data_IF_719641804320
#
_entry.id   IF_719641804320
#
_cell.length_a   1.000
_cell.length_b   1.000
_cell.length_c   1.000
_cell.angle_alpha   90.00
_cell.angle_beta   90.00
_cell.angle_gamma   90.00
#
_symmetry.space_group_name_H-M   'P 1'
#
loop_
_entity.id
_entity.type
_entity.pdbx_description
1 polymer ?
#
# COMPACT_ATOMS: atom_id res chain seq x y z
N UNK A 1 0.52 -15.65 -29.31
CA UNK A 1 0.43 -16.82 -28.08
C UNK A 1 -0.05 -17.59 -27.55
N UNK A 2 -1.58 -17.30 -28.40
CA UNK A 2 -2.40 -17.90 -27.72
C UNK A 2 -2.75 -19.49 -28.67
N UNK A 3 -1.94 -19.68 -29.83
CA UNK A 3 -1.69 -20.96 -30.10
C UNK A 3 -1.14 -22.24 -29.94
N UNK A 4 -0.37 -22.25 -28.31
CA UNK A 4 0.57 -23.20 -28.18
C UNK A 4 -0.08 -24.15 -26.83
N UNK A 5 -1.75 -23.59 -26.49
CA UNK A 5 -2.28 -23.66 -25.14
C UNK A 5 -3.01 -24.82 -26.13
N UNK A 6 -3.61 -25.17 -27.32
CA UNK A 6 -4.45 -25.63 -27.57
C UNK A 6 -4.04 -27.36 -28.22
N UNK A 7 -2.98 -27.14 -28.49
CA UNK A 7 -1.83 -28.51 -28.77
C UNK A 7 -1.93 -29.17 -27.49
N UNK A 8 -2.42 -29.15 -26.51
CA UNK A 8 -2.09 -29.59 -24.83
C UNK A 8 -3.22 -30.48 -24.06
N UNK A 9 -4.17 -29.69 -24.72
CA UNK A 9 -5.13 -30.38 -23.51
C UNK A 9 -5.59 -29.65 -22.28
N UNK A 10 -4.60 -28.38 -21.99
CA UNK A 10 -4.93 -27.77 -20.48
C UNK A 10 -5.98 -26.77 -21.09
N UNK A 11 -7.09 -27.32 -19.71
CA UNK A 11 -8.28 -26.27 -19.84
C UNK A 11 -7.85 -25.08 -19.26
N UNK A 12 -7.90 -23.95 -19.54
CA UNK A 12 -7.88 -23.05 -19.33
C UNK A 12 -8.38 -22.38 -18.23
N UNK A 13 -7.97 -22.75 -17.11
CA UNK A 13 -9.27 -21.73 -15.72
C UNK A 13 -8.85 -20.64 -16.10
N UNK A 14 -10.34 -20.06 -15.72
CA UNK A 14 -10.19 -18.82 -16.28
C UNK A 14 -9.31 -17.85 -14.98
N UNK A 15 -8.54 -17.14 -15.65
CA UNK A 15 -7.58 -16.22 -15.03
C UNK A 15 -8.33 -15.36 -14.26
N UNK A 16 -9.62 -15.08 -14.17
CA UNK A 16 -10.71 -14.06 -13.66
C UNK A 16 -11.24 -14.28 -12.21
N UNK A 17 -10.83 -15.75 -11.86
CA UNK A 17 -10.99 -15.97 -10.29
C UNK A 17 -9.96 -15.16 -9.64
N UNK A 18 -8.60 -15.25 -10.30
CA UNK A 18 -7.57 -14.94 -9.66
C UNK A 18 -6.84 -13.88 -9.44
N UNK A 19 -7.93 -12.82 -10.63
CA UNK A 19 -7.34 -11.38 -10.31
C UNK A 19 -8.67 -10.63 -9.49
N UNK A 20 -9.49 -11.22 -9.65
CA UNK A 20 -10.86 -10.85 -8.62
C UNK A 20 -10.09 -11.32 -6.87
N UNK A 21 -9.46 -12.27 -6.37
CA UNK A 21 -8.62 -12.25 -5.27
C UNK A 21 -7.81 -11.16 -5.16
N UNK A 22 -7.02 -11.12 -5.90
CA UNK A 22 -5.98 -9.94 -5.79
C UNK A 22 -6.54 -8.41 -5.51
N UNK A 23 -7.40 -7.79 -6.12
CA UNK A 23 -8.41 -6.85 -6.25
C UNK A 23 -9.12 -6.25 -4.38
N UNK A 24 -9.26 -7.64 -3.95
CA UNK A 24 -9.96 -8.00 -3.07
C UNK A 24 -9.00 -7.95 -1.88
N UNK A 25 -7.81 -8.37 -1.96
CA UNK A 25 -6.60 -8.43 -0.64
C UNK A 25 -6.03 -6.80 -0.97
N UNK A 26 -6.00 -6.28 -2.14
CA UNK A 26 -5.91 -4.35 -2.11
C UNK A 26 -6.06 -3.91 -1.22
N UNK A 27 -8.26 -3.96 -1.60
CA UNK A 27 -9.11 -3.28 -1.00
C UNK A 27 -9.10 -3.38 0.90
N UNK A 28 -9.06 -4.67 1.36
CA UNK A 28 -8.59 -4.44 2.72
C UNK A 28 -7.32 -3.96 3.12
N UNK A 29 -6.02 -4.07 2.50
CA UNK A 29 -5.06 -3.35 2.88
C UNK A 29 -5.45 -2.29 2.75
N UNK A 30 -6.04 -1.70 2.12
CA UNK A 30 -6.24 -0.22 2.30
C UNK A 30 -7.31 0.20 3.44
N UNK A 31 -8.09 -0.35 3.77
CA UNK A 31 -9.17 -0.39 4.63
C UNK A 31 -8.13 -0.56 6.50
N UNK A 32 -7.58 -1.24 5.94
CA UNK A 32 -6.35 -1.35 7.05
C UNK A 32 -5.64 -0.35 7.57
N UNK A 33 -4.91 0.30 6.46
CA UNK A 33 -4.00 1.45 6.44
C UNK A 33 -4.88 2.77 6.53
N UNK A 34 -6.09 2.90 6.31
CA UNK A 34 -7.09 4.04 6.78
C UNK A 34 -7.21 3.62 8.41
N UNK A 35 -7.73 2.60 8.60
CA UNK A 35 -8.03 2.63 10.11
C UNK A 35 -6.56 2.60 11.27
N UNK A 36 -5.53 2.27 10.62
CA UNK A 36 -4.18 2.20 11.29
C UNK A 36 -3.40 3.64 11.19
N UNK A 37 -3.59 4.54 10.39
CA UNK A 37 -3.44 5.84 10.75
C UNK A 37 -4.87 6.64 10.74
N UNK A 38 -5.92 5.91 11.35
CA UNK A 38 -6.52 7.09 12.28
C UNK A 38 -7.61 7.46 11.52
N UNK A 39 -8.27 7.21 10.45
CA UNK A 39 -8.93 7.55 9.22
C UNK A 39 -9.14 9.18 9.30
N UNK A 40 -7.98 9.96 9.83
CA UNK A 40 -7.78 11.28 10.32
C UNK A 40 -7.78 11.95 8.36
N UNK A 41 -8.38 12.38 7.25
CA UNK A 41 -8.27 13.30 6.85
C UNK A 41 -9.21 13.10 5.26
N UNK A 42 -9.86 12.33 5.11
CA UNK A 42 -10.63 11.95 3.96
C UNK A 42 -11.91 12.21 4.20
N UNK A 43 -12.50 11.93 5.20
CA UNK A 43 -13.82 11.63 5.52
C UNK A 43 -14.21 13.13 6.11
N UNK A 44 -13.25 13.62 6.41
CA UNK A 44 -13.92 15.25 6.70
C UNK A 44 -13.36 16.62 6.39
N UNK A 45 -13.56 16.12 4.78
CA UNK A 45 -13.10 17.25 3.89
C UNK A 45 -14.12 17.70 2.64
N UNK A 46 -15.29 17.27 2.94
CA UNK A 46 -16.17 17.21 2.02
C UNK A 46 -17.56 18.72 2.68
N UNK A 47 -16.97 19.54 3.47
CA UNK A 47 -17.62 20.10 3.90
C UNK A 47 -17.18 21.01 5.58
N UNK A 48 -16.47 22.10 5.36
CA UNK A 48 -15.81 23.45 5.82
C UNK A 48 -14.97 24.27 5.44
N UNK A 49 -15.36 25.30 4.39
CA UNK A 49 -14.29 26.48 4.25
C UNK A 49 -13.50 27.14 5.31
N UNK A 50 -12.20 26.82 5.62
CA UNK A 50 -11.47 27.97 5.92
C UNK A 50 -9.74 27.39 5.78
N UNK A 51 -8.78 27.83 5.24
CA UNK A 51 -8.57 29.55 5.05
C UNK A 51 -7.47 29.22 5.88
N UNK A 52 -5.94 28.58 5.38
CA UNK A 52 -5.00 29.19 5.65
C UNK A 52 -3.74 28.34 5.23
N UNK A 53 -2.94 29.14 4.22
CA UNK A 53 -1.83 29.30 4.30
C UNK A 53 -0.40 28.08 4.37
N UNK A 54 0.42 28.48 3.43
CA UNK A 54 1.80 27.95 3.34
C UNK A 54 2.59 26.65 3.49
N UNK A 55 3.28 26.37 2.33
CA UNK A 55 4.70 26.29 1.94
C UNK A 55 4.98 24.76 2.45
N UNK A 56 5.01 24.19 1.19
CA UNK A 56 7.07 24.00 0.68
C UNK A 56 7.58 22.78 1.77
N UNK A 57 8.06 21.31 1.30
CA UNK A 57 9.18 21.19 0.32
C UNK A 57 9.49 19.95 0.10
N UNK A 58 9.44 19.64 -1.35
CA UNK A 58 9.32 19.25 -2.55
C UNK A 58 10.95 18.42 -1.69
N UNK A 59 11.28 17.06 -1.65
CA UNK A 59 12.71 16.69 -2.20
C UNK A 59 12.42 15.33 -3.29
N UNK A 60 12.67 15.02 -3.84
CA UNK A 60 12.99 13.80 -4.68
C UNK A 60 13.73 13.05 -4.45
N UNK A 61 13.42 11.80 -4.73
CA UNK A 61 14.69 10.39 -5.25
C UNK A 61 15.95 10.18 -4.25
N UNK A 62 15.97 8.68 -3.68
CA UNK A 62 16.83 7.93 -4.39
C UNK A 62 16.81 6.40 -3.85
N UNK A 63 17.03 5.50 -4.57
CA UNK A 63 16.98 4.25 -3.77
C UNK A 63 17.45 3.60 -3.02
N UNK A 64 17.56 2.68 -2.81
CA UNK A 64 18.18 1.32 -1.38
C UNK A 64 17.30 1.74 -0.30
N UNK A 65 16.20 0.96 0.27
CA UNK A 65 15.92 1.00 1.78
C UNK A 65 16.92 -0.59 2.09
N UNK A 66 17.68 -0.30 3.29
CA UNK A 66 18.06 -1.39 4.01
C UNK A 66 17.05 -1.11 5.13
N UNK A 67 16.53 -2.43 4.79
CA UNK A 67 15.73 -2.84 5.55
C UNK A 67 15.77 -3.36 7.55
N UNK A 68 16.33 -1.67 7.84
CA UNK A 68 16.68 -1.91 9.58
C UNK A 68 15.31 -0.63 9.99
N UNK A 69 14.38 -1.56 10.10
CA UNK A 69 13.26 -0.89 10.83
C UNK A 69 13.26 -0.22 11.96
N UNK A 70 14.21 -1.20 12.90
CA UNK A 70 14.84 -0.96 14.31
C UNK A 70 15.49 0.10 14.47
N UNK A 71 14.40 1.72 15.18
CA UNK A 71 14.93 2.61 15.50
C UNK A 71 14.17 3.74 14.37
N UNK A 72 13.47 3.74 13.12
CA UNK A 72 12.62 4.99 12.68
C UNK A 72 11.51 5.55 13.02
N UNK A 73 11.73 6.98 13.24
CA UNK A 73 10.23 7.41 14.13
C UNK A 73 9.23 6.88 13.58
N UNK A 74 7.97 7.10 14.24
CA UNK A 74 6.71 6.54 14.12
C UNK A 74 6.05 7.30 12.74
N UNK A 75 6.47 8.69 13.00
CA UNK A 75 6.35 9.63 11.44
C UNK A 75 6.71 9.17 10.72
N UNK A 76 7.86 8.48 10.30
CA UNK A 76 8.80 8.07 9.27
C UNK A 76 8.01 6.94 8.72
N UNK A 77 7.94 6.01 9.67
CA UNK A 77 7.22 4.75 8.82
C UNK A 77 5.91 5.11 8.41
N UNK A 78 4.86 6.27 9.05
CA UNK A 78 3.86 6.79 8.51
C UNK A 78 3.62 7.05 6.99
N UNK A 79 4.68 8.02 6.88
CA UNK A 79 5.01 8.33 5.57
C UNK A 79 5.41 7.20 4.18
N UNK A 80 6.05 6.30 4.80
CA UNK A 80 6.74 5.44 4.10
C UNK A 80 5.70 4.40 3.92
N UNK A 81 4.85 4.01 4.75
CA UNK A 81 3.48 2.85 4.19
C UNK A 81 2.77 4.02 3.79
N UNK A 82 2.46 5.32 3.89
CA UNK A 82 1.53 6.18 2.52
C UNK A 82 2.23 5.89 1.39
N UNK A 83 3.39 6.15 1.02
CA UNK A 83 3.98 6.03 -0.31
C UNK A 83 4.10 4.93 -1.06
N UNK A 84 4.03 3.85 -0.39
CA UNK A 84 4.11 2.31 -0.97
C UNK A 84 2.70 2.22 -0.98
N UNK A 85 1.60 2.26 -0.58
CA UNK A 85 0.30 2.03 -0.43
C UNK A 85 0.17 2.93 -1.91
N UNK A 86 0.39 4.16 -2.16
CA UNK A 86 0.19 5.03 -3.82
C UNK A 86 1.23 3.69 -4.73
N UNK A 87 2.25 3.55 -4.69
CA UNK A 87 2.94 2.54 -5.60
C UNK A 87 2.29 1.59 -5.91
N UNK A 88 1.53 0.58 -4.47
CA UNK A 88 0.83 -0.85 -5.08
C UNK A 88 -0.23 -0.10 -5.76
N UNK A 89 -0.96 0.49 -5.31
CA UNK A 89 -2.56 1.10 -6.38
C UNK A 89 -1.74 1.49 -8.13
N UNK A 90 -0.72 2.12 -7.95
CA UNK A 90 -0.74 2.79 -9.41
C UNK A 90 0.07 1.25 -9.94
N UNK A 91 0.67 0.06 -9.62
CA UNK A 91 1.27 -0.83 -9.74
C UNK A 91 -0.55 -1.71 -10.44
N UNK A 92 -1.22 -1.88 -9.51
CA UNK A 92 -2.61 -2.32 -9.58
C UNK A 92 -2.93 -1.87 -11.13
N UNK A 93 -2.89 -0.54 -10.64
CA UNK A 93 -3.96 0.60 -12.63
C UNK A 93 -2.96 -0.22 -13.32
N UNK A 94 -1.58 -0.55 -13.19
CA UNK A 94 -1.01 -0.80 -14.53
C UNK A 94 -1.23 -2.23 -14.71
N UNK A 95 -2.07 -3.48 -14.16
CA UNK A 95 -2.22 -4.52 -13.88
C UNK A 95 -0.98 -5.74 -13.55
N UNK A 96 -0.06 -4.90 -13.08
CA UNK A 96 1.48 -5.14 -12.78
C UNK A 96 0.93 -6.04 -10.98
N UNK A 97 0.39 -6.78 -11.21
CA UNK A 97 -0.21 -7.49 -9.84
C UNK A 97 1.09 -8.29 -9.25
N UNK A 98 1.84 -8.79 -9.65
CA UNK A 98 3.16 -9.38 -8.91
C UNK A 98 3.89 -8.27 -8.42
N UNK A 99 3.89 -6.98 -8.50
CA UNK A 99 4.47 -6.14 -7.94
C UNK A 99 3.61 -5.36 -6.68
N UNK A 100 2.24 -5.21 -7.22
CA UNK A 100 1.53 -5.00 -6.66
C UNK A 100 1.18 -6.08 -5.30
N UNK A 101 0.99 -7.20 -5.02
CA UNK A 101 1.40 -8.44 -4.15
C UNK A 101 2.78 -8.19 -3.54
N UNK A 102 4.11 -7.34 -4.04
CA UNK A 102 5.10 -7.19 -3.16
C UNK A 102 5.02 -6.26 -2.14
N UNK A 103 4.57 -5.10 -2.75
CA UNK A 103 4.22 -3.98 -2.18
C UNK A 103 2.82 -4.08 -0.79
N UNK A 104 2.26 -5.02 -0.82
CA UNK A 104 1.13 -5.09 0.06
C UNK A 104 2.10 -6.01 0.79
N UNK A 105 2.56 -6.67 0.95
CA UNK A 105 3.18 -7.35 1.59
C UNK A 105 4.60 -6.61 2.81
N UNK A 106 5.60 -6.29 2.10
CA UNK A 106 6.06 -4.33 2.33
C UNK A 106 4.95 -3.70 3.03
N UNK A 107 4.21 -3.19 3.27
CA UNK A 107 3.35 -2.79 3.87
C UNK A 107 2.50 -3.26 5.15
N UNK A 108 2.71 -4.40 4.73
CA UNK A 108 1.80 -5.54 5.85
C UNK A 108 3.17 -5.35 7.11
N UNK A 109 4.07 -5.65 6.92
CA UNK A 109 5.67 -5.21 7.89
C UNK A 109 5.58 -4.54 8.13
N UNK A 110 5.57 -3.26 7.43
CA UNK A 110 5.69 -1.87 8.21
C UNK A 110 4.72 -1.62 9.08
N UNK A 111 3.13 -1.67 9.17
CA UNK A 111 2.10 -1.81 10.17
C UNK A 111 2.19 -2.46 11.21
N UNK A 112 2.62 -3.59 11.19
CA UNK A 112 2.91 -4.19 12.53
C UNK A 112 3.71 -3.58 13.31
N UNK A 113 5.10 -3.17 12.35
CA UNK A 113 5.93 -2.57 13.66
C UNK A 113 5.30 -1.26 14.06
N UNK A 114 4.88 -0.48 13.13
CA UNK A 114 3.87 0.69 13.69
C UNK A 114 2.72 0.18 14.85
N UNK A 115 2.56 -1.16 14.91
CA UNK A 115 1.41 -0.76 15.43
C UNK A 115 2.36 -1.41 17.11
N UNK A 116 3.47 -2.26 16.89
CA UNK A 116 4.42 -2.72 17.94
C UNK A 116 5.60 -1.10 19.01
N UNK A 117 5.48 -0.37 17.85
CA UNK A 117 6.09 0.46 18.32
C UNK A 117 5.21 1.44 19.06
N UNK A 118 3.71 2.17 19.00
CA UNK A 118 2.82 2.35 19.49
C UNK A 118 2.46 1.73 20.98
N UNK A 119 2.63 0.60 20.88
CA UNK A 119 2.12 -0.13 22.43
C UNK A 119 3.46 -0.32 23.33
N UNK A 120 4.40 -0.25 22.65
CA UNK A 120 5.68 0.12 23.46
C UNK A 120 5.83 1.40 23.75
N UNK A 121 5.34 2.69 23.02
CA UNK A 121 4.88 3.92 23.52
C UNK A 121 4.26 4.20 24.44
N UNK A 122 3.23 3.18 24.92
CA UNK A 122 2.30 3.02 25.82
C UNK A 122 2.42 2.80 27.38
N UNK A 123 3.18 2.50 27.89
CA UNK A 123 3.71 1.90 29.06
C UNK A 123 4.36 2.93 29.81
#
# INVERSE_FOLDING_TARGET
QIAYNDERGVDPQPLRKKIADITDLISKEDADTEELLGGSGRSRSRGRNAGSDMRSRSKSADGAVPMDSDGMPAKDLVDLITRLTEQMHTAAAELQFELAARYRDEISDLKKELRQMREAGHG
#
